data_IF_768613916542
#
_entry.id   IF_768613916542
#
_cell.length_a   1.000
_cell.length_b   1.000
_cell.length_c   1.000
_cell.angle_alpha   90.00
_cell.angle_beta   90.00
_cell.angle_gamma   90.00
#
_symmetry.space_group_name_H-M   'P 1'
#
loop_
_entity.id
_entity.type
_entity.pdbx_description
1 polymer ?
#
# COMPACT_ATOMS: atom_id res chain seq x y z
N UNK A 1 10.97 -22.27 5.02
CA UNK A 1 9.45 -21.98 5.27
C UNK A 1 9.60 -20.64 5.29
N UNK A 2 9.28 -20.25 4.35
CA UNK A 2 8.32 -18.43 4.67
C UNK A 2 7.20 -18.46 5.47
N UNK A 3 7.79 -18.09 6.55
CA UNK A 3 6.69 -17.72 7.67
C UNK A 3 5.12 -17.29 7.61
N UNK A 4 4.47 -17.92 7.73
CA UNK A 4 3.05 -17.82 7.44
C UNK A 4 2.60 -15.98 7.76
N UNK A 5 3.34 -15.17 7.87
CA UNK A 5 3.62 -13.75 8.08
C UNK A 5 3.52 -13.13 6.73
N UNK A 6 4.48 -13.64 6.00
CA UNK A 6 4.94 -13.76 4.64
C UNK A 6 3.81 -13.83 3.44
N UNK A 7 2.87 -14.90 4.47
CA UNK A 7 1.77 -15.51 3.25
C UNK A 7 0.70 -14.29 3.28
N UNK A 8 0.53 -13.93 4.39
CA UNK A 8 -0.69 -13.24 4.98
C UNK A 8 -0.33 -11.58 4.47
N UNK A 9 0.81 -11.29 4.02
CA UNK A 9 1.37 -9.98 3.41
C UNK A 9 1.15 -10.55 1.80
N UNK A 10 0.93 -11.15 1.47
CA UNK A 10 1.09 -12.01 -0.02
C UNK A 10 -0.66 -11.80 -0.14
N UNK A 11 -1.27 -11.32 0.59
CA UNK A 11 -2.83 -11.75 0.37
C UNK A 11 -3.63 -10.29 0.23
N UNK A 12 -2.92 -8.89 0.97
CA UNK A 12 -3.49 -7.82 0.63
C UNK A 12 -3.01 -7.36 -0.76
N UNK A 13 -4.00 -6.78 -1.40
CA UNK A 13 -4.23 -6.15 -3.02
C UNK A 13 -3.07 -5.10 -2.99
N UNK A 14 -2.50 -4.53 -4.07
CA UNK A 14 -1.38 -3.84 -4.13
C UNK A 14 -2.11 -2.27 -3.98
N UNK A 15 -1.67 -1.41 -3.68
CA UNK A 15 -2.22 -0.13 -3.81
C UNK A 15 -3.31 0.54 -5.04
N UNK A 16 -2.35 0.14 -6.07
CA UNK A 16 -3.42 0.62 -7.42
C UNK A 16 -4.66 -0.08 -7.34
N UNK A 17 -4.52 -1.56 -6.68
CA UNK A 17 -5.76 -2.15 -6.85
C UNK A 17 -6.93 -1.47 -5.78
N UNK A 18 -6.48 -1.46 -4.48
CA UNK A 18 -7.39 -0.89 -3.40
C UNK A 18 -7.94 0.35 -4.37
N UNK A 19 -7.08 1.23 -5.01
CA UNK A 19 -7.77 2.49 -5.21
C UNK A 19 -7.92 2.51 -7.15
N UNK A 20 -8.22 1.54 -7.70
CA UNK A 20 -8.83 1.69 -8.85
C UNK A 20 -7.93 2.16 -10.13
N UNK A 21 -6.64 2.20 -9.76
CA UNK A 21 -5.55 3.06 -10.46
C UNK A 21 -4.27 1.53 -11.57
N UNK A 22 -4.68 1.86 -12.74
CA UNK A 22 -4.05 0.57 -13.20
C UNK A 22 -2.60 0.67 -12.99
N UNK A 23 -1.77 -0.22 -12.73
CA UNK A 23 -0.21 -0.82 -12.58
C UNK A 23 0.78 0.22 -13.04
N UNK A 24 0.55 1.17 -13.90
CA UNK A 24 1.06 1.93 -14.72
C UNK A 24 1.15 2.91 -14.16
N UNK A 25 0.49 3.33 -13.12
CA UNK A 25 0.24 4.98 -12.76
C UNK A 25 1.39 5.39 -11.99
N UNK A 26 1.57 6.89 -12.11
CA UNK A 26 3.06 7.39 -11.39
C UNK A 26 2.89 7.15 -10.18
N UNK A 27 3.95 7.52 -9.34
CA UNK A 27 4.47 7.49 -7.88
C UNK A 27 3.31 8.73 -7.06
N UNK A 28 2.94 9.93 -8.21
CA UNK A 28 1.93 11.16 -7.83
C UNK A 28 1.03 10.95 -7.77
N UNK A 29 0.43 10.44 -8.59
CA UNK A 29 -1.09 9.87 -9.18
C UNK A 29 -1.33 8.91 -8.15
N UNK A 30 -0.44 8.22 -7.40
CA UNK A 30 -0.73 6.85 -6.39
C UNK A 30 -0.64 7.64 -5.49
N UNK A 31 0.20 8.45 -4.89
CA UNK A 31 0.47 9.18 -3.82
C UNK A 31 -1.27 10.02 -3.55
N UNK A 32 -1.56 10.56 -4.46
CA UNK A 32 -3.16 11.40 -4.30
C UNK A 32 -4.04 11.42 -4.10
N UNK A 33 -4.32 9.53 -5.17
CA UNK A 33 -5.37 8.82 -5.17
C UNK A 33 -5.62 8.23 -3.42
N UNK A 34 -4.30 7.61 -3.09
CA UNK A 34 -4.46 7.09 -2.06
C UNK A 34 -4.85 7.90 -0.93
N UNK A 35 -4.28 9.17 -0.96
CA UNK A 35 -4.90 9.78 0.40
C UNK A 35 -6.03 10.60 -0.07
N UNK A 36 -6.73 10.94 -0.78
CA UNK A 36 -7.92 10.95 -1.46
C UNK A 36 -9.00 9.79 -0.74
N UNK A 37 -8.60 8.71 -1.14
CA UNK A 37 -9.32 7.24 -0.58
C UNK A 37 -9.44 7.07 0.75
N UNK A 38 -8.22 7.48 1.48
CA UNK A 38 -8.20 7.77 2.81
C UNK A 38 -9.30 8.66 3.75
N UNK A 39 -9.31 10.12 3.12
CA UNK A 39 -10.38 10.86 3.50
C UNK A 39 -11.84 10.65 3.10
N UNK A 40 -12.03 9.85 1.88
CA UNK A 40 -13.25 9.46 2.16
C UNK A 40 -13.47 8.53 3.14
N UNK A 41 -12.75 6.90 3.18
CA UNK A 41 -12.98 6.43 4.64
C UNK A 41 -13.23 6.57 5.75
N UNK A 42 -12.30 7.69 5.72
CA UNK A 42 -11.87 8.32 7.33
C UNK A 42 -13.37 8.82 7.93
N UNK A 43 -13.89 9.62 6.95
CA UNK A 43 -15.46 10.35 7.49
C UNK A 43 -16.37 9.14 7.90
N UNK A 44 -16.49 8.05 6.74
CA UNK A 44 -17.59 7.34 6.84
C UNK A 44 -16.72 6.03 8.10
N UNK A 45 -15.62 5.83 8.62
CA UNK A 45 -15.16 5.20 9.57
C UNK A 45 -15.21 5.96 11.03
N UNK A 46 -15.10 7.11 11.02
CA UNK A 46 -15.46 7.97 12.29
C UNK A 46 -17.19 8.11 12.57
N UNK A 47 -18.14 7.89 11.60
CA UNK A 47 -19.64 7.45 11.72
C UNK A 47 -19.74 6.46 12.22
N UNK A 48 -18.84 5.68 12.42
CA UNK A 48 -19.01 4.01 13.12
C UNK A 48 -18.89 2.93 11.83
N UNK A 49 -18.61 2.97 10.64
CA UNK A 49 -18.42 2.12 9.54
C UNK A 49 -17.57 1.48 9.66
N UNK A 50 -17.76 0.19 10.19
CA UNK A 50 -17.20 -0.94 10.60
C UNK A 50 -16.12 -1.49 9.10
N UNK A 51 -16.93 -1.28 8.19
CA UNK A 51 -16.31 -1.91 6.76
C UNK A 51 -15.34 -1.00 6.48
N UNK A 52 -15.62 0.80 6.19
CA UNK A 52 -14.84 1.39 5.95
C UNK A 52 -13.80 1.29 7.06
N UNK A 53 -13.58 1.24 8.23
CA UNK A 53 -12.91 0.85 9.59
C UNK A 53 -11.50 -0.15 8.89
N UNK A 54 -12.26 -1.60 8.68
CA UNK A 54 -11.32 -2.41 7.94
C UNK A 54 -10.37 -1.83 6.42
N UNK A 55 -11.02 -1.11 5.55
CA UNK A 55 -10.58 -0.66 4.12
C UNK A 55 -9.80 0.44 4.85
N UNK A 56 -9.36 0.83 5.86
CA UNK A 56 -8.79 1.83 5.87
C UNK A 56 -7.22 0.99 6.88
N UNK A 57 -7.53 0.34 7.54
CA UNK A 57 -6.22 -0.79 7.79
C UNK A 57 -5.95 -1.24 6.37
N UNK A 58 -6.36 -1.63 5.47
CA UNK A 58 -6.12 -2.06 4.40
C UNK A 58 -5.52 -1.03 3.08
N UNK A 59 -5.87 -0.21 3.24
CA UNK A 59 -5.13 0.52 2.32
C UNK A 59 -4.29 1.30 2.84
N UNK A 60 -3.82 1.31 4.22
CA UNK A 60 -2.43 1.57 5.20
C UNK A 60 -1.38 0.65 4.83
N UNK A 61 -2.08 -0.18 5.08
CA UNK A 61 -0.86 -1.19 5.01
C UNK A 61 0.31 -1.51 3.32
N UNK A 62 -1.42 -1.43 1.97
CA UNK A 62 -0.81 -1.74 0.63
C UNK A 62 0.52 0.10 0.69
N UNK A 63 -0.44 1.08 1.16
CA UNK A 63 0.17 2.27 0.58
C UNK A 63 2.06 2.45 1.57
N UNK A 64 1.78 1.24 2.64
CA UNK A 64 3.32 1.36 3.16
C UNK A 64 4.31 0.57 2.42
N UNK A 65 3.02 -0.88 2.01
CA UNK A 65 4.05 -1.60 1.69
C UNK A 65 4.98 -1.08 -0.12
N UNK A 66 3.68 0.13 -0.62
CA UNK A 66 4.29 0.59 -1.74
C UNK A 66 5.20 1.19 -1.63
N UNK A 67 5.15 2.26 -0.80
CA UNK A 67 5.85 2.89 -0.23
C UNK A 67 7.56 2.98 -0.01
N UNK A 68 7.50 1.74 0.67
CA UNK A 68 9.03 0.72 1.38
C UNK A 68 9.40 0.03 0.19
N UNK A 69 8.55 -0.28 -0.71
CA UNK A 69 9.00 -1.41 -1.74
C UNK A 69 10.19 -1.09 -2.54
N UNK A 70 10.00 0.77 -3.32
CA UNK A 70 10.84 1.63 -3.60
C UNK A 70 12.32 1.27 -2.95
N UNK A 71 12.29 1.76 -1.72
CA UNK A 71 13.39 1.52 -0.24
C UNK A 71 14.60 0.19 -0.59
N UNK A 72 14.00 -0.98 -0.53
CA UNK A 72 14.54 -2.27 -1.03
C UNK A 72 15.25 -2.34 -2.42
N UNK A 73 14.26 -2.11 -2.90
CA UNK A 73 15.19 -2.38 -4.41
C UNK A 73 16.21 -1.03 -4.59
N UNK A 74 16.11 0.11 -4.22
CA UNK A 74 17.58 1.13 -4.02
C UNK A 74 18.69 0.59 -3.27
N UNK A 75 18.16 -0.10 -2.06
CA UNK A 75 19.09 -0.29 -0.97
C UNK A 75 20.07 -1.77 -1.76
N UNK A 76 19.28 -2.80 -2.36
CA UNK A 76 20.05 -4.14 -2.89
C UNK A 76 20.80 -3.65 -4.02
N UNK A 77 20.33 -2.71 -5.07
CA UNK A 77 21.15 -2.27 -6.06
C UNK A 77 22.73 -1.53 -5.85
N UNK A 78 22.38 -0.70 -4.37
CA UNK A 78 23.49 -0.04 -3.59
C UNK A 78 24.33 -0.90 -3.10
N UNK A 79 24.06 -1.73 -2.80
CA UNK A 79 24.95 -2.82 -1.92
C UNK A 79 25.80 -4.12 -3.46
N UNK A 80 25.26 -4.19 -4.24
CA UNK A 80 25.50 -5.10 -5.61
C UNK A 80 26.71 -4.06 -6.69
N UNK A 81 26.76 -2.55 -5.97
CA UNK A 81 27.60 -1.77 -6.81
C UNK A 81 28.70 -1.37 -6.34
N UNK A 82 29.64 -2.10 -5.24
CA UNK A 82 30.35 -2.08 -4.52
C UNK A 82 31.50 -3.18 -5.15
N UNK A 83 31.76 -3.75 -6.11
CA UNK A 83 32.34 -4.78 -6.71
C UNK A 83 33.56 -4.14 -7.89
#
# INVERSE_FOLDING_TARGET
>A
MPSEGLRALHMIPSLNEIIGLPPAASPVELGSASELRYLEMFDRAAQGDLHAQQELVRLRVAYLNWAYAGQDARSASACLGSD
#
